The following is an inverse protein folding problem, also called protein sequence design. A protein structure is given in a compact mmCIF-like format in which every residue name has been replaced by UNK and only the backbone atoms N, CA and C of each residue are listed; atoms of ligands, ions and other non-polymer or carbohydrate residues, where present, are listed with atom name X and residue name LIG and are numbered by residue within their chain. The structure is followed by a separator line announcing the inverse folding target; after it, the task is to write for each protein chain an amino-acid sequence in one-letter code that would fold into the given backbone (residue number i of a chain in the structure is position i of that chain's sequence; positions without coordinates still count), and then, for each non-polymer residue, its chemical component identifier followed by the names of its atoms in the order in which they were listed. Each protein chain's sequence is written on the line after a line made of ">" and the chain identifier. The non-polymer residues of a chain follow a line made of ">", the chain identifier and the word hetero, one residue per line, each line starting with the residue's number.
data_IF_377644802305
#
_entry.id   IF_377644802305
#
_cell.length_a   1.000
_cell.length_b   1.000
_cell.length_c   1.000
_cell.angle_alpha   90.00
_cell.angle_beta   90.00
_cell.angle_gamma   90.00
#
_symmetry.space_group_name_H-M   'P 1'
#
loop_
_entity.id
_entity.type
_entity.pdbx_description
1 polymer ?
#
# COMPACT_ATOMS: atom_id res chain seq x y z
N UNK A 1 10.70 -12.17 20.53
CA UNK A 1 10.39 -12.19 19.16
C UNK A 1 8.88 -12.21 18.91
N UNK A 2 8.54 -11.22 18.47
CA UNK A 2 6.77 -11.07 18.37
C UNK A 2 6.43 -12.20 17.19
N UNK A 3 5.15 -13.13 17.06
CA UNK A 3 5.12 -14.20 16.45
C UNK A 3 4.58 -13.75 15.65
N UNK A 4 4.94 -14.11 14.39
CA UNK A 4 4.64 -14.06 12.65
C UNK A 4 3.15 -13.50 12.43
N UNK A 5 2.21 -14.13 13.42
CA UNK A 5 0.93 -14.18 13.18
C UNK A 5 0.31 -13.07 13.84
N UNK A 6 1.57 -12.13 14.72
CA UNK A 6 0.60 -10.95 15.55
C UNK A 6 1.42 -9.78 14.47
N UNK A 7 2.58 -10.21 13.71
CA UNK A 7 2.71 -9.50 13.04
C UNK A 7 2.14 -9.21 12.09
N UNK A 8 1.65 -9.90 11.40
CA UNK A 8 1.09 -9.88 9.78
C UNK A 8 -0.40 -9.37 10.48
N UNK A 9 -1.26 -9.74 11.52
CA UNK A 9 -2.49 -9.01 12.40
C UNK A 9 -2.35 -7.54 12.52
N UNK A 10 -1.21 -7.25 13.05
CA UNK A 10 -0.89 -5.64 12.94
C UNK A 10 -0.66 -4.66 11.63
N UNK A 11 0.01 -5.05 10.77
CA UNK A 11 0.05 -5.10 9.51
C UNK A 11 -1.37 -4.70 8.30
N UNK A 12 -2.15 -5.88 8.71
CA UNK A 12 -3.48 -5.70 8.12
C UNK A 12 -4.33 -5.31 8.85
N UNK A 13 -4.54 -4.73 10.12
CA UNK A 13 -5.30 -4.14 11.34
C UNK A 13 -4.65 -2.76 10.58
N UNK A 14 -3.10 -2.63 10.39
CA UNK A 14 -2.99 -0.72 10.23
C UNK A 14 -3.46 -0.76 8.67
N UNK A 15 -3.41 -1.32 7.62
CA UNK A 15 -3.57 -1.11 6.61
C UNK A 15 -5.16 -0.51 6.46
N UNK A 16 -6.46 -1.36 7.17
CA UNK A 16 -7.80 -1.25 7.48
C UNK A 16 -8.07 -0.40 8.07
N UNK A 17 -7.56 0.44 9.57
CA UNK A 17 -7.26 1.82 10.44
C UNK A 17 -6.65 2.97 9.52
N UNK A 18 -5.75 2.32 8.36
CA UNK A 18 -5.82 3.94 6.93
C UNK A 18 -7.22 4.34 6.64
N UNK A 19 -7.64 5.66 7.20
CA UNK A 19 -8.57 6.92 6.65
C UNK A 19 -8.24 6.48 5.43
N UNK A 20 -9.26 5.75 4.84
CA UNK A 20 -9.49 6.07 3.08
C UNK A 20 -9.76 7.58 3.23
N UNK A 21 -9.17 8.54 2.21
CA UNK A 21 -9.17 9.67 2.86
C UNK A 21 -10.59 10.17 2.21
N UNK A 22 -11.34 11.02 3.85
CA UNK A 22 -12.75 11.66 3.46
C UNK A 22 -12.11 13.06 4.20
N UNK A 23 -12.70 14.53 3.29
CA UNK A 23 -12.24 15.59 2.87
C UNK A 23 -12.81 15.94 4.79
N UNK A 24 -12.15 17.55 4.63
CA UNK A 24 -13.05 18.47 5.59
C UNK A 24 -12.94 18.66 6.53
N UNK A 25 -11.92 19.21 7.56
CA UNK A 25 -12.14 19.63 9.00
C UNK A 25 -11.42 20.93 9.54
N UNK A 26 -11.82 22.23 8.98
CA UNK A 26 -11.67 23.23 10.05
C UNK A 26 -12.06 22.89 10.99
N UNK A 27 -11.30 23.56 11.70
CA UNK A 27 -11.81 23.33 13.59
C UNK A 27 -12.00 25.05 13.73
N UNK A 28 -13.12 25.08 14.36
CA UNK A 28 -13.32 26.63 14.78
C UNK A 28 -12.72 26.84 15.93
N UNK A 29 -11.55 27.52 16.21
CA UNK A 29 -10.66 27.88 17.17
C UNK A 29 -11.68 28.90 18.55
N UNK A 30 -12.38 27.96 19.26
CA UNK A 30 -13.01 29.53 20.37
C UNK A 30 -11.56 29.22 21.31
N UNK A 31 -10.72 30.44 21.73
CA UNK A 31 -10.04 31.20 22.40
C UNK A 31 -11.24 31.83 23.49
N UNK A 32 -10.80 31.81 24.85
CA UNK A 32 -11.15 32.13 26.51
C UNK A 32 -10.91 33.44 26.44
N UNK A 33 -11.77 34.25 27.16
CA UNK A 33 -11.36 35.66 27.33
C UNK A 33 -10.39 36.00 28.45
N UNK A 34 -9.73 37.60 27.65
CA UNK A 34 -8.74 37.52 28.30
C UNK A 34 -8.40 38.37 29.36
N UNK A 35 -7.42 38.07 30.53
CA UNK A 35 -7.35 38.76 31.76
C UNK A 35 -6.38 40.01 31.34
N UNK A 36 -7.47 41.04 32.33
CA UNK A 36 -7.39 42.35 32.27
C UNK A 36 -6.15 42.58 33.55
N UNK A 37 -4.62 42.75 33.22
CA UNK A 37 -4.03 43.87 33.84
C UNK A 37 -4.03 45.07 33.74
N UNK A 38 -4.71 45.77 35.05
CA UNK A 38 -4.04 47.06 35.12
C UNK A 38 -3.04 47.98 35.48
N UNK A 39 -2.72 49.00 34.82
CA UNK A 39 -1.32 49.32 35.50
C UNK A 39 -1.94 50.87 35.87
N UNK A 40 -2.12 51.34 36.92
CA UNK A 40 -2.54 53.03 37.61
C UNK A 40 -1.51 53.67 37.32
N UNK A 41 -1.71 54.69 36.49
CA UNK A 41 -1.01 56.28 36.16
C UNK A 41 -0.53 56.92 37.58
N UNK A 42 0.77 57.82 38.24
CA UNK A 42 0.47 58.58 38.43
C UNK A 42 2.72 58.86 38.65
N UNK A 43 2.95 59.82 38.60
CA UNK A 43 2.29 61.26 37.97
C UNK A 43 3.74 62.17 38.31
N UNK A 44 4.22 63.24 36.88
CA UNK A 44 4.73 64.08 36.90
C UNK A 44 6.49 64.65 37.05
N UNK A 45 7.21 64.95 36.66
CA UNK A 45 7.40 65.74 35.30
C UNK A 45 8.75 66.48 35.27
N UNK A 46 9.54 66.56 34.01
CA UNK A 46 10.50 67.44 33.99
C UNK A 46 10.44 67.40 32.00
N UNK A 47 10.64 68.71 31.27
CA UNK A 47 10.24 68.90 30.36
C UNK A 47 11.91 68.46 29.33
N UNK A 48 12.40 68.00 29.00
CA UNK A 48 13.33 67.44 27.35
C UNK A 48 12.62 66.75 26.22
N UNK A 49 12.50 67.08 25.45
CA UNK A 49 12.25 66.46 23.93
C UNK A 49 13.06 65.27 23.79
N UNK A 50 12.56 64.07 23.77
CA UNK A 50 13.51 62.57 24.37
C UNK A 50 13.42 62.66 21.77
N UNK A 51 14.25 62.66 21.48
CA UNK A 51 15.04 61.65 20.12
C UNK A 51 13.99 60.92 20.10
N UNK A 52 13.00 61.06 19.09
CA UNK A 52 12.06 59.61 18.94
C UNK A 52 13.16 59.02 18.42
N UNK A 53 12.92 57.98 18.80
CA UNK A 53 13.58 56.96 18.15
C UNK A 53 12.16 55.60 17.76
N UNK A 54 12.33 55.59 16.56
CA UNK A 54 11.21 55.10 15.40
C UNK A 54 11.73 53.82 15.92
N UNK A 55 10.47 53.03 16.53
CA UNK A 55 10.88 52.14 16.62
C UNK A 55 10.24 50.84 15.15
N UNK A 56 11.84 50.45 14.85
CA UNK A 56 11.56 49.45 13.71
C UNK A 56 11.15 48.64 14.10
N UNK A 57 9.48 48.04 14.25
CA UNK A 57 8.66 47.25 14.91
C UNK A 57 9.12 45.99 13.34
N UNK A 58 10.33 45.19 13.60
CA UNK A 58 10.10 44.34 12.26
C UNK A 58 9.20 43.68 12.48
N UNK A 59 7.84 43.90 11.67
CA UNK A 59 6.98 42.91 11.48
C UNK A 59 7.59 41.88 10.60
N UNK A 60 7.73 40.35 11.29
CA UNK A 60 7.65 39.06 10.78
C UNK A 60 6.76 39.33 10.54
N UNK A 61 5.42 39.67 10.29
CA UNK A 61 4.46 38.82 9.41
C UNK A 61 5.50 37.91 8.24
N UNK A 62 4.73 37.02 8.19
CA UNK A 62 4.64 35.96 6.91
C UNK A 62 3.36 35.97 6.83
N UNK A 63 2.86 37.01 6.64
CA UNK A 63 1.64 37.29 6.00
C UNK A 63 2.11 36.21 4.22
N UNK A 64 1.66 35.48 4.26
CA UNK A 64 1.45 35.02 2.67
C UNK A 64 1.32 35.48 1.67
N UNK A 65 1.59 36.66 1.04
CA UNK A 65 0.46 37.86 0.41
C UNK A 65 0.54 36.89 -1.01
N UNK A 66 -0.75 36.08 -0.91
CA UNK A 66 -1.99 35.31 -1.48
C UNK A 66 -1.89 36.41 -3.02
N UNK A 67 -1.99 37.72 -2.65
CA UNK A 67 -2.24 38.65 -3.39
C UNK A 67 -1.36 39.01 -4.40
N UNK A 68 0.35 38.78 -4.24
CA UNK A 68 0.88 38.56 -4.75
C UNK A 68 1.39 37.81 -5.83
N UNK A 69 1.24 36.34 -6.10
CA UNK A 69 0.71 35.33 -6.13
C UNK A 69 -0.01 35.03 -7.17
N UNK A 70 -1.07 35.79 -6.53
CA UNK A 70 -2.32 35.45 -7.87
C UNK A 70 -2.17 37.35 -9.08
N UNK A 71 -1.55 38.25 -9.04
CA UNK A 71 -0.97 39.05 -9.56
C UNK A 71 0.65 38.36 -10.68
N UNK A 72 1.08 37.50 -9.94
CA UNK A 72 2.39 37.17 -10.72
C UNK A 72 1.28 36.19 -11.96
N UNK A 73 0.80 35.07 -11.11
CA UNK A 73 -0.51 34.12 -12.24
C UNK A 73 -0.98 34.93 -13.46
N UNK A 74 -1.67 35.70 -12.86
CA UNK A 74 -2.55 36.89 -13.66
C UNK A 74 -1.67 37.44 -15.20
N UNK A 75 -0.52 38.11 -14.67
CA UNK A 75 0.61 38.63 -15.41
C UNK A 75 1.42 37.86 -16.30
N UNK A 76 0.83 36.45 -16.48
CA UNK A 76 1.34 35.23 -17.24
C UNK A 76 0.13 34.94 -18.10
N UNK A 77 1.01 35.77 -19.63
CA UNK A 77 -0.28 34.85 -20.64
C UNK A 77 -0.76 33.36 -20.71
N UNK A 78 -2.02 33.72 -20.92
CA UNK A 78 -2.76 32.69 -20.24
C UNK A 78 -2.27 31.07 -21.36
N UNK A 79 -2.01 31.55 -22.52
CA UNK A 79 -1.47 30.12 -23.47
C UNK A 79 -0.25 29.68 -23.05
N UNK A 80 0.87 30.51 -22.32
CA UNK A 80 2.09 29.91 -21.50
C UNK A 80 1.65 28.93 -20.34
N UNK A 81 0.83 29.75 -19.39
CA UNK A 81 0.52 28.89 -18.45
C UNK A 81 -0.27 27.60 -18.85
N UNK A 82 -1.26 27.29 -19.52
CA UNK A 82 -2.02 26.26 -20.01
C UNK A 82 -0.92 25.30 -20.94
N UNK A 83 -0.02 26.09 -21.58
CA UNK A 83 0.77 24.92 -22.12
C UNK A 83 2.00 24.67 -21.30
N UNK A 84 2.18 25.81 -19.94
CA UNK A 84 3.03 25.33 -19.37
C UNK A 84 2.74 23.82 -18.61
N UNK A 85 1.18 23.95 -17.81
CA UNK A 85 0.31 22.92 -17.11
C UNK A 85 0.42 21.55 -17.70
N UNK A 86 -0.15 21.96 -19.15
CA UNK A 86 0.24 20.98 -19.99
C UNK A 86 0.69 19.78 -20.12
N UNK A 87 1.92 20.54 -20.45
CA UNK A 87 3.54 19.98 -20.21
C UNK A 87 3.95 19.07 -19.14
N UNK A 88 3.79 19.87 -18.07
CA UNK A 88 3.71 19.86 -16.54
C UNK A 88 3.30 18.23 -16.49
N UNK A 89 1.50 18.02 -16.73
CA UNK A 89 0.60 17.21 -16.46
C UNK A 89 1.01 15.88 -17.58
N UNK A 90 1.83 16.51 -18.76
CA UNK A 90 2.17 15.35 -20.01
C UNK A 90 3.84 14.78 -19.22
N UNK A 91 4.53 15.50 -18.93
CA UNK A 91 5.70 14.84 -18.10
C UNK A 91 5.36 13.79 -17.18
N UNK A 92 4.54 14.26 -16.25
CA UNK A 92 4.43 13.70 -15.04
C UNK A 92 3.43 12.08 -15.21
N UNK A 93 2.48 12.15 -16.15
CA UNK A 93 1.65 11.08 -16.53
C UNK A 93 3.02 10.46 -17.32
N UNK A 94 3.95 10.67 -18.28
CA UNK A 94 4.78 10.02 -18.96
C UNK A 94 5.65 9.42 -17.68
N UNK A 95 6.20 10.21 -16.80
CA UNK A 95 7.10 9.60 -15.95
C UNK A 95 6.12 8.48 -15.24
N UNK A 96 4.97 8.59 -14.54
CA UNK A 96 4.45 7.64 -14.13
C UNK A 96 3.95 6.45 -14.84
N UNK A 97 3.72 6.20 -16.15
CA UNK A 97 3.38 5.53 -17.09
C UNK A 97 4.76 4.58 -16.91
N UNK A 98 6.14 5.21 -17.33
CA UNK A 98 7.65 4.60 -17.61
C UNK A 98 7.64 3.76 -16.11
N UNK A 99 7.52 4.65 -14.86
CA UNK A 99 7.49 3.48 -13.84
C UNK A 99 6.27 2.71 -13.78
N UNK A 100 5.25 2.97 -13.87
CA UNK A 100 4.44 1.41 -13.53
C UNK A 100 4.58 0.27 -15.32
N UNK A 101 5.42 0.52 -16.44
CA UNK A 101 5.92 0.32 -17.04
C UNK A 101 7.05 -0.67 -16.65
N UNK A 102 7.65 -0.17 -16.56
CA UNK A 102 8.88 -0.99 -15.65
C UNK A 102 8.74 -1.90 -14.57
N UNK A 103 7.77 -1.50 -13.66
CA UNK A 103 7.61 -2.19 -11.97
C UNK A 103 6.70 -3.18 -12.27
N UNK A 104 5.77 -3.18 -13.46
CA UNK A 104 4.79 -3.83 -13.23
C UNK A 104 5.45 -5.31 -14.71
N UNK A 105 6.15 -4.64 -15.66
CA UNK A 105 7.04 -5.79 -16.35
C UNK A 105 8.30 -6.26 -14.91
N UNK A 106 8.74 -6.09 -14.68
CA UNK A 106 9.56 -6.56 -13.31
C UNK A 106 8.77 -7.33 -12.47
N UNK A 107 7.58 -7.03 -11.90
CA UNK A 107 6.35 -7.79 -11.18
C UNK A 107 6.15 -8.80 -11.82
N UNK A 108 5.80 -8.81 -12.83
CA UNK A 108 5.05 -9.76 -14.01
C UNK A 108 6.27 -11.08 -14.54
N UNK A 109 7.62 -10.46 -15.34
CA UNK A 109 8.74 -11.63 -14.80
C UNK A 109 8.83 -11.99 -13.73
N UNK A 110 9.15 -11.36 -12.30
CA UNK A 110 9.28 -11.90 -11.05
C UNK A 110 7.67 -13.15 -10.43
N UNK A 111 6.78 -12.85 -11.38
CA UNK A 111 5.55 -13.89 -10.30
C UNK A 111 5.56 -15.17 -11.56
N UNK A 112 5.83 -15.23 -12.91
CA UNK A 112 6.12 -16.12 -14.00
C UNK A 112 7.10 -16.88 -13.48
N UNK A 113 7.80 -16.27 -12.98
CA UNK A 113 9.69 -17.34 -12.54
C UNK A 113 8.86 -17.76 -11.28
N UNK A 114 8.43 -17.28 -10.29
CA UNK A 114 8.28 -18.10 -9.45
C UNK A 114 6.78 -19.08 -9.42
N UNK A 115 6.11 -19.01 -10.24
CA UNK A 115 5.45 -19.80 -10.51
C UNK A 115 5.77 -21.12 -11.45
N UNK A 116 6.83 -20.55 -12.67
CA UNK A 116 7.02 -21.33 -13.00
C UNK A 116 7.69 -22.80 -12.29
N UNK A 117 8.90 -21.96 -11.56
CA UNK A 117 9.28 -22.61 -10.37
C UNK A 117 8.30 -23.59 -9.10
N UNK A 118 7.06 -22.67 -8.92
CA UNK A 118 6.25 -23.55 -8.26
C UNK A 118 5.55 -25.11 -9.01
N UNK A 119 5.52 -24.62 -10.25
CA UNK A 119 4.86 -25.78 -11.20
C UNK A 119 6.29 -26.54 -11.53
N UNK A 120 7.64 -26.53 -11.66
CA UNK A 120 8.48 -27.56 -11.68
C UNK A 120 8.70 -28.62 -10.19
N UNK A 121 8.82 -27.49 -9.10
CA UNK A 121 8.67 -28.40 -7.89
C UNK A 121 7.60 -29.26 -7.42
N UNK A 122 6.71 -28.81 -8.00
CA UNK A 122 5.07 -29.79 -7.74
C UNK A 122 4.66 -30.61 -9.17
N UNK A 123 6.09 -30.88 -9.77
CA UNK A 123 5.97 -31.88 -10.79
C UNK A 123 4.73 -31.45 -11.58
N UNK A 124 4.57 -30.14 -12.61
CA UNK A 124 3.76 -29.87 -13.17
C UNK A 124 4.35 -29.92 -14.74
N UNK A 125 3.39 -30.68 -15.21
CA UNK A 125 4.15 -30.81 -16.76
C UNK A 125 4.25 -29.61 -17.68
N UNK A 126 3.35 -28.76 -17.74
CA UNK A 126 3.32 -27.64 -18.66
C UNK A 126 3.66 -26.03 -17.49
N UNK A 127 4.99 -26.36 -16.84
CA UNK A 127 4.99 -25.35 -15.78
C UNK A 127 5.55 -24.06 -17.06
N UNK A 128 5.82 -24.05 -18.11
CA UNK A 128 5.85 -22.74 -18.95
C UNK A 128 4.52 -21.94 -18.88
N UNK A 129 3.32 -22.31 -18.50
CA UNK A 129 1.90 -21.71 -18.30
C UNK A 129 1.86 -20.76 -17.35
N UNK A 130 3.06 -20.31 -16.59
CA UNK A 130 3.17 -19.44 -15.70
C UNK A 130 3.00 -17.98 -16.64
N UNK A 131 3.68 -18.51 -17.69
CA UNK A 131 3.59 -16.74 -18.60
C UNK A 131 2.71 -16.64 -19.41
N UNK A 132 1.64 -16.87 -19.39
CA UNK A 132 0.52 -16.64 -19.75
C UNK A 132 -0.38 -16.53 -18.90
N UNK A 133 -1.31 -15.37 -19.02
CA UNK A 133 -1.89 -15.33 -17.35
C UNK A 133 -3.37 -15.89 -17.37
N UNK A 134 -3.63 -16.05 -18.34
CA UNK A 134 -5.15 -17.29 -18.95
C UNK A 134 -4.37 -18.45 -18.31
N UNK A 135 -3.18 -19.24 -18.90
CA UNK A 135 -2.92 -20.53 -18.35
C UNK A 135 -2.26 -20.46 -17.06
N UNK A 136 -1.67 -19.72 -15.83
CA UNK A 136 -0.84 -18.98 -14.90
C UNK A 136 -2.41 -19.77 -13.96
N UNK A 137 -3.56 -18.95 -14.64
CA UNK A 137 -4.57 -19.06 -13.56
C UNK A 137 -4.89 -20.61 -13.70
N UNK A 138 -5.39 -21.36 -15.16
CA UNK A 138 -5.17 -22.51 -15.28
C UNK A 138 -4.70 -23.54 -14.43
N UNK A 139 -3.17 -23.34 -14.42
CA UNK A 139 -2.38 -24.13 -13.72
C UNK A 139 -2.32 -23.70 -12.14
N UNK A 140 -3.15 -22.59 -11.96
CA UNK A 140 -2.92 -22.53 -10.59
C UNK A 140 -4.40 -23.55 -10.02
N UNK A 141 -5.51 -23.38 -10.95
CA UNK A 141 -6.08 -24.46 -10.42
C UNK A 141 -6.14 -26.02 -10.89
N UNK A 142 -5.37 -26.72 -11.12
CA UNK A 142 -4.95 -27.72 -11.43
C UNK A 142 -3.79 -27.97 -10.38
N UNK A 143 -3.32 -27.37 -9.79
CA UNK A 143 -2.32 -27.14 -9.19
C UNK A 143 -3.04 -27.12 -7.49
N UNK A 144 -3.86 -26.68 -7.33
CA UNK A 144 -5.21 -26.53 -6.22
C UNK A 144 -5.78 -27.51 -6.34
N UNK A 145 -6.06 -28.63 -7.24
CA UNK A 145 -6.85 -29.25 -6.99
C UNK A 145 -8.32 -28.98 -7.09
N UNK A 146 -8.62 -27.80 -7.88
CA UNK A 146 -9.78 -26.70 -8.64
C UNK A 146 -9.73 -27.39 -10.07
N UNK A 147 -11.08 -27.28 -10.52
CA UNK A 147 -11.51 -27.68 -11.72
C UNK A 147 -11.25 -26.29 -12.49
N UNK A 148 -10.09 -26.49 -13.63
CA UNK A 148 -9.83 -25.17 -14.40
C UNK A 148 -11.32 -24.60 -15.74
N UNK A 149 -12.25 -25.24 -15.30
CA UNK A 149 -13.55 -24.51 -16.00
C UNK A 149 -14.41 -23.71 -15.68
N UNK A 150 -14.09 -23.84 -14.26
CA UNK A 150 -14.24 -22.65 -13.47
C UNK A 150 -14.20 -21.46 -14.01
N UNK A 151 -13.23 -21.35 -14.71
CA UNK A 151 -12.43 -20.10 -15.34
C UNK A 151 -13.66 -19.43 -16.58
N UNK A 152 -14.34 -20.22 -17.14
CA UNK A 152 -15.63 -19.65 -17.69
C UNK A 152 -16.29 -18.43 -17.41
N UNK A 153 -16.38 -18.64 -16.00
CA UNK A 153 -17.34 -18.26 -15.36
C UNK A 153 -16.83 -16.32 -15.81
N UNK A 154 -15.54 -16.63 -15.59
CA UNK A 154 -14.90 -15.13 -15.82
C UNK A 154 -15.82 -14.41 -16.91
N UNK A 155 -16.34 -14.69 -17.70
CA UNK A 155 -16.98 -14.67 -18.96
C UNK A 155 -18.64 -14.12 -18.33
N UNK A 156 -18.95 -13.83 -17.05
CA UNK A 156 -20.23 -13.71 -16.89
C UNK A 156 -20.05 -12.50 -15.87
N UNK A 157 -20.34 -11.43 -16.41
CA UNK A 157 -19.71 -10.25 -15.84
C UNK A 157 -20.67 -9.99 -14.03
N UNK A 158 -19.73 -8.88 -13.47
CA UNK A 158 -20.29 -9.44 -11.87
C UNK A 158 -20.04 -10.36 -11.26
N UNK A 159 -20.64 -11.39 -10.91
CA UNK A 159 -21.27 -12.33 -9.85
C UNK A 159 -19.99 -13.80 -10.16
N UNK A 160 -19.77 -14.02 -11.78
CA UNK A 160 -18.56 -15.00 -12.17
C UNK A 160 -17.23 -14.44 -11.71
N UNK A 161 -16.92 -13.28 -11.87
CA UNK A 161 -15.49 -12.78 -11.65
C UNK A 161 -14.87 -12.73 -10.09
N UNK A 162 -16.48 -12.96 -9.14
CA UNK A 162 -16.16 -12.66 -7.46
C UNK A 162 -16.26 -14.11 -7.32
N UNK A 163 -17.04 -15.27 -8.13
CA UNK A 163 -16.56 -17.15 -7.81
C UNK A 163 -15.44 -17.36 -8.36
N UNK A 164 -15.09 -17.24 -9.23
CA UNK A 164 -13.64 -17.19 -10.08
C UNK A 164 -12.71 -16.67 -8.85
N UNK A 165 -12.87 -15.49 -8.36
CA UNK A 165 -11.70 -14.90 -7.41
C UNK A 165 -11.46 -15.96 -5.76
N UNK A 166 -12.68 -16.45 -5.74
CA UNK A 166 -13.22 -17.14 -4.63
C UNK A 166 -12.25 -18.81 -4.58
N UNK A 167 -12.10 -19.02 -5.62
CA UNK A 167 -11.92 -20.47 -6.21
C UNK A 167 -10.20 -20.11 -6.55
N UNK A 168 -10.29 -18.95 -7.08
CA UNK A 168 -8.65 -19.10 -7.36
C UNK A 168 -7.73 -18.66 -5.74
N UNK A 169 -8.28 -18.20 -4.54
CA UNK A 169 -7.59 -18.11 -3.46
C UNK A 169 -8.09 -19.30 -2.90
N UNK A 170 -9.10 -19.76 -2.94
CA UNK A 170 -9.23 -21.53 -2.11
C UNK A 170 -7.71 -22.33 -2.72
N UNK A 171 -7.85 -22.07 -4.80
CA UNK A 171 -6.40 -22.93 -4.95
C UNK A 171 -4.68 -22.61 -4.47
N UNK A 172 -4.75 -20.94 -4.27
CA UNK A 172 -3.47 -20.46 -3.59
C UNK A 172 -3.31 -21.30 -2.58
N UNK A 173 -4.37 -20.87 -1.31
CA UNK A 173 -4.29 -21.91 -0.08
C UNK A 173 -3.86 -23.46 -0.08
N UNK A 174 -4.92 -24.21 -0.91
CA UNK A 174 -4.35 -25.58 -0.72
C UNK A 174 -2.38 -25.59 -1.78
N UNK A 175 -2.18 -24.71 -2.80
CA UNK A 175 -0.83 -24.90 -3.04
C UNK A 175 0.09 -24.23 -1.76
N UNK A 176 -0.32 -23.01 -1.18
CA UNK A 176 0.59 -23.00 -0.07
C UNK A 176 0.93 -24.51 0.74
N UNK A 177 -0.32 -24.96 0.75
CA UNK A 177 -0.34 -26.30 2.11
C UNK A 177 0.64 -27.14 1.57
N UNK A 178 0.41 -27.89 0.21
CA UNK A 178 0.73 -28.39 -0.23
C UNK A 178 2.71 -28.26 -0.50
N UNK A 179 2.86 -26.89 -0.70
CA UNK A 179 4.33 -26.27 -0.37
C UNK A 179 4.87 -26.53 0.93
N UNK A 180 4.09 -26.82 2.16
CA UNK A 180 4.49 -26.82 3.52
C UNK A 180 4.39 -25.66 4.40
N UNK A 181 3.43 -24.92 4.01
CA UNK A 181 3.32 -23.67 5.03
C UNK A 181 1.84 -23.02 5.03
N UNK A 182 1.61 -22.23 5.99
CA UNK A 182 0.16 -22.29 6.48
C UNK A 182 -0.80 -21.49 5.39
N UNK A 183 -1.48 -22.06 5.31
CA UNK A 183 -3.41 -21.88 4.55
C UNK A 183 -2.83 -19.97 4.62
N UNK A 184 -3.21 -19.63 5.68
CA UNK A 184 -3.21 -18.18 6.33
C UNK A 184 -2.17 -17.33 5.44
N UNK A 185 -1.12 -17.84 5.10
CA UNK A 185 -0.10 -17.26 4.13
C UNK A 185 -0.71 -16.53 2.73
N UNK A 186 -1.68 -17.55 2.38
CA UNK A 186 -2.71 -17.36 0.79
C UNK A 186 -3.31 -16.20 1.27
N UNK A 187 -3.63 -15.14 2.61
CA UNK A 187 -3.98 -13.99 2.51
C UNK A 187 -3.03 -12.90 2.10
N UNK A 188 -2.01 -13.22 1.87
CA UNK A 188 -0.86 -12.06 1.61
C UNK A 188 -1.01 -11.55 0.00
N UNK A 189 -1.74 -12.20 -1.04
CA UNK A 189 -2.47 -12.26 -2.10
C UNK A 189 -3.33 -10.45 -2.42
N UNK A 190 -4.33 -10.27 -1.39
CA UNK A 190 -4.70 -9.18 -0.86
C UNK A 190 -4.05 -8.00 -1.03
N UNK A 191 -3.28 -8.06 -0.22
CA UNK A 191 -1.98 -6.59 0.04
C UNK A 191 -0.79 -7.01 -1.43
N UNK A 192 -0.78 -5.73 -2.36
CA UNK A 192 0.17 -5.96 -3.48
C UNK A 192 1.35 -6.27 -3.47
N UNK A 193 1.89 -5.62 -2.63
CA UNK A 193 3.59 -5.84 -2.03
C UNK A 193 3.83 -7.25 -1.20
N UNK A 194 2.82 -7.49 -0.60
CA UNK A 194 2.95 -8.67 0.37
C UNK A 194 2.59 -10.23 -0.28
N UNK A 195 1.78 -9.96 -1.71
CA UNK A 195 1.66 -10.86 -2.41
C UNK A 195 3.39 -11.48 -3.23
N UNK A 196 3.96 -10.72 -3.48
CA UNK A 196 5.75 -10.67 -3.69
C UNK A 196 6.56 -11.34 -2.75
N UNK A 197 6.17 -11.41 -1.80
CA UNK A 197 7.05 -11.91 -0.58
C UNK A 197 5.90 -13.30 -0.50
N UNK A 198 4.89 -13.45 -0.65
CA UNK A 198 4.42 -14.93 -0.55
C UNK A 198 4.90 -15.99 -1.81
N UNK A 199 4.66 -15.50 -2.69
CA UNK A 199 5.28 -16.19 -3.96
C UNK A 199 6.81 -16.36 -4.00
N UNK A 200 7.55 -15.35 -3.34
CA UNK A 200 8.68 -15.81 -3.33
C UNK A 200 9.00 -16.76 -1.63
N UNK A 201 8.42 -16.54 -1.04
CA UNK A 201 8.67 -17.32 -0.22
C UNK A 201 7.65 -19.23 -0.72
N UNK A 202 7.14 -19.22 -1.21
CA UNK A 202 6.61 -20.40 -1.80
C UNK A 202 7.37 -21.15 -3.01
N UNK A 203 8.13 -20.04 -4.22
CA UNK A 203 8.91 -20.66 -4.79
C UNK A 203 10.72 -20.87 -4.46
N UNK A 204 10.78 -20.38 -3.46
CA UNK A 204 12.32 -20.11 -3.24
C UNK A 204 13.03 -20.70 -1.75
N UNK A 205 12.10 -20.15 -0.74
CA UNK A 205 12.55 -20.29 0.64
C UNK A 205 12.34 -21.99 0.81
N UNK A 206 13.37 -22.44 1.36
CA UNK A 206 13.21 -24.22 1.82
C UNK A 206 12.34 -24.31 2.80
N UNK A 207 12.20 -26.00 2.49
CA UNK A 207 11.20 -26.35 3.54
C UNK A 207 11.35 -26.34 5.27
N UNK A 208 10.38 -25.80 6.23
CA UNK A 208 10.69 -26.78 7.18
C UNK A 208 10.22 -27.76 7.31
N UNK A 209 10.72 -28.76 7.38
CA UNK A 209 10.28 -30.02 7.70
C UNK A 209 9.75 -29.88 9.11
N UNK A 210 8.64 -29.73 9.20
CA UNK A 210 7.54 -29.94 10.75
C UNK A 210 7.83 -31.72 10.25
N UNK A 211 8.64 -31.81 10.99
CA UNK A 211 8.61 -33.80 11.60
C UNK A 211 7.43 -33.97 12.55
N UNK A 212 6.78 -34.37 11.98
CA UNK A 212 5.25 -34.73 12.84
C UNK A 212 6.09 -35.77 13.53
N UNK A 213 6.14 -35.68 14.67
CA UNK A 213 6.70 -36.54 15.86
C UNK A 213 5.59 -37.35 15.69
N UNK A 214 5.63 -38.61 15.30
CA UNK A 214 4.53 -39.84 15.59
C UNK A 214 4.49 -40.36 17.18
N UNK A 215 3.65 -39.56 17.28
CA UNK A 215 3.85 -40.51 19.17
C UNK A 215 3.98 -41.60 19.15
N UNK A 216 5.74 -42.06 19.54
CA UNK A 216 5.94 -43.55 19.71
C UNK A 216 4.78 -44.16 20.55
N UNK A 217 3.47 -44.98 19.75
CA UNK A 217 3.03 -45.59 20.35
C UNK A 217 3.65 -46.61 21.42
N UNK A 218 3.58 -47.19 22.90
CA UNK A 218 4.96 -47.90 23.24
C UNK A 218 4.05 -49.64 23.23
N UNK A 219 5.40 -50.03 22.56
CA UNK A 219 5.18 -51.35 22.32
C UNK A 219 4.82 -52.19 23.19
N UNK A 220 3.55 -53.20 23.04
CA UNK A 220 2.77 -53.79 24.06
C UNK A 220 3.90 -54.91 24.38
N UNK A 221 4.13 -54.86 25.67
CA UNK A 221 5.25 -55.81 26.38
C UNK A 221 4.37 -57.14 26.40
N UNK A 222 4.76 -58.17 25.50
CA UNK A 222 5.02 -59.78 25.60
C UNK A 222 4.69 -60.17 27.05
N UNK A 223 3.99 -60.45 27.21
CA UNK A 223 3.91 -61.50 28.72
C UNK A 223 2.61 -62.81 28.77
#
# INVERSE_FOLDING_TARGET
>A
MRDLKTVILTLLLAVLLLPIGVGYAQEEEVIPPDEEYDVTIQQNVAEEEPILYEDTEYDYNYQYDTEDINKMFESLPSDAVEEGVAKGLFAAMAAYSIFLGVFGLAGYIFTALAFQKIGKEMKYENAWFAWVPILQTVMMFELGGQNPWLLLLFLIPGIGQIIVLIFTFMALMKITEKRGYDKVLAVLIFVPLAMYVLFYLLAWKPKEVVATTTPTQPVPETK
#
